data_IF_151737005201
#
_entry.id   IF_151737005201
#
_cell.length_a   1.000
_cell.length_b   1.000
_cell.length_c   1.000
_cell.angle_alpha   90.00
_cell.angle_beta   90.00
_cell.angle_gamma   90.00
#
_symmetry.space_group_name_H-M   'P 1'
#
loop_
_entity.id
_entity.type
_entity.pdbx_description
1 polymer ?
#
# COMPACT_ATOMS: atom_id res chain seq x y z
N UNK A 1 9.41 -13.82 -33.46
CA UNK A 1 10.48 -13.47 -32.39
C UNK A 1 9.74 -12.55 -31.03
N UNK A 2 9.61 -13.56 -30.16
CA UNK A 2 9.04 -13.35 -28.30
C UNK A 2 9.63 -12.02 -27.65
N UNK A 3 9.44 -10.85 -27.65
CA UNK A 3 10.10 -9.94 -27.05
C UNK A 3 10.34 -10.10 -25.49
N UNK A 4 11.03 -10.37 -24.31
CA UNK A 4 10.66 -11.14 -22.98
C UNK A 4 10.48 -9.62 -22.50
N UNK A 5 8.88 -10.00 -22.03
CA UNK A 5 8.20 -8.91 -21.26
C UNK A 5 9.29 -8.52 -20.22
N UNK A 6 9.10 -7.26 -19.77
CA UNK A 6 9.54 -6.65 -18.21
C UNK A 6 8.87 -6.94 -17.26
N UNK A 7 9.54 -7.91 -16.52
CA UNK A 7 8.59 -8.73 -15.42
C UNK A 7 7.69 -7.44 -13.99
N UNK A 8 7.37 -7.40 -13.62
CA UNK A 8 6.54 -6.64 -12.45
C UNK A 8 7.86 -6.20 -11.32
N UNK A 9 8.16 -7.85 -11.01
CA UNK A 9 9.71 -6.81 -9.94
C UNK A 9 10.51 -6.21 -10.41
N UNK A 10 10.87 -5.65 -11.62
CA UNK A 10 11.81 -5.03 -12.39
C UNK A 10 11.27 -3.64 -12.17
N UNK A 11 9.88 -3.34 -12.82
CA UNK A 11 9.35 -2.09 -12.64
C UNK A 11 9.84 -1.54 -10.79
N UNK A 12 9.18 -2.53 -9.94
CA UNK A 12 9.08 -2.51 -8.92
C UNK A 12 10.76 -1.66 -8.44
N UNK A 13 11.34 -2.73 -8.95
CA UNK A 13 12.93 -2.50 -8.05
C UNK A 13 13.74 -0.99 -8.31
N UNK A 14 13.37 -0.40 -10.09
CA UNK A 14 12.92 0.71 -10.99
C UNK A 14 12.47 1.94 -9.97
N UNK A 15 11.43 1.78 -9.41
CA UNK A 15 10.53 2.40 -9.27
C UNK A 15 10.60 2.92 -7.54
N UNK A 16 11.20 2.13 -6.88
CA UNK A 16 11.55 2.21 -5.62
C UNK A 16 12.88 3.14 -5.49
N UNK A 17 13.97 2.38 -6.51
CA UNK A 17 15.26 3.30 -7.11
C UNK A 17 15.26 4.50 -6.76
N UNK A 18 13.72 4.81 -8.16
CA UNK A 18 13.62 6.04 -7.83
C UNK A 18 13.10 6.82 -7.00
N UNK A 19 12.40 6.51 -6.43
CA UNK A 19 12.22 7.17 -4.95
C UNK A 19 13.13 7.64 -3.89
N UNK A 20 14.21 6.34 -3.87
CA UNK A 20 14.53 6.71 -2.86
C UNK A 20 15.88 7.21 -2.89
N UNK A 21 16.08 7.40 -4.41
CA UNK A 21 17.47 8.60 -5.09
C UNK A 21 16.76 9.78 -5.01
N UNK A 22 15.28 10.41 -4.94
CA UNK A 22 14.45 11.10 -5.25
C UNK A 22 14.61 11.98 -3.61
N UNK A 23 14.50 11.03 -2.87
CA UNK A 23 13.71 11.44 -1.41
C UNK A 23 12.32 11.76 -1.73
N UNK A 24 11.76 11.28 -2.26
CA UNK A 24 10.23 10.91 -2.76
C UNK A 24 9.38 10.78 -3.47
N UNK A 25 8.34 10.74 -3.57
CA UNK A 25 7.48 10.67 -5.14
C UNK A 25 7.88 11.67 -6.23
N UNK A 26 7.86 11.46 -7.41
CA UNK A 26 8.49 11.58 -8.66
C UNK A 26 7.42 12.00 -9.66
N UNK A 27 7.68 12.81 -10.93
CA UNK A 27 6.73 12.37 -11.68
C UNK A 27 7.24 11.36 -12.49
N UNK A 28 8.47 10.90 -12.34
CA UNK A 28 9.09 10.15 -13.42
C UNK A 28 7.98 8.60 -12.59
N UNK A 29 8.70 8.71 -11.42
CA UNK A 29 8.19 7.60 -10.77
C UNK A 29 6.74 7.14 -10.83
N UNK A 30 5.70 8.08 -11.11
CA UNK A 30 4.29 7.73 -11.13
C UNK A 30 4.23 7.39 -13.02
N UNK A 31 4.83 7.83 -13.72
CA UNK A 31 5.02 7.16 -14.97
C UNK A 31 5.59 6.12 -15.71
N UNK A 32 6.36 5.55 -14.62
CA UNK A 32 6.91 4.09 -14.47
C UNK A 32 5.62 3.29 -13.67
N UNK A 33 5.08 3.97 -12.63
CA UNK A 33 3.80 3.10 -12.29
C UNK A 33 2.85 2.94 -13.47
N UNK A 34 2.23 3.89 -14.29
CA UNK A 34 1.42 4.24 -15.07
C UNK A 34 1.78 2.60 -16.22
N UNK A 35 3.07 2.56 -16.76
CA UNK A 35 3.80 1.98 -17.78
C UNK A 35 3.40 0.42 -16.93
N UNK A 36 3.69 0.00 -15.97
CA UNK A 36 3.93 -0.54 -15.26
C UNK A 36 3.08 -1.67 -15.18
N UNK A 37 1.62 -1.09 -14.79
CA UNK A 37 0.06 -1.48 -14.48
C UNK A 37 -0.22 -1.20 -16.20
N UNK A 38 -0.15 -0.70 -17.14
CA UNK A 38 -0.46 -0.76 -18.38
C UNK A 38 -0.11 -2.57 -18.53
N UNK A 39 1.15 -3.11 -18.40
CA UNK A 39 1.92 -4.34 -18.83
C UNK A 39 0.84 -5.42 -17.80
N UNK A 40 1.08 -4.82 -16.65
CA UNK A 40 0.89 -5.74 -15.24
C UNK A 40 -0.20 -5.75 -14.88
N UNK A 41 -1.47 -5.18 -15.40
CA UNK A 41 -2.84 -4.90 -14.56
C UNK A 41 -3.26 -5.78 -13.24
N UNK A 42 -2.95 -6.94 -13.43
CA UNK A 42 -3.73 -8.18 -12.48
C UNK A 42 -1.86 -7.98 -10.76
N UNK A 43 -1.02 -7.09 -11.28
CA UNK A 43 0.32 -7.15 -10.17
C UNK A 43 -0.37 -6.64 -9.21
N UNK A 44 -0.36 -7.55 -7.63
CA UNK A 44 -0.50 -7.00 -6.17
C UNK A 44 -0.08 -6.21 -5.82
N UNK A 45 1.59 -6.57 -6.46
CA UNK A 45 2.98 -5.77 -5.73
C UNK A 45 3.04 -4.34 -6.67
N UNK A 46 2.55 -4.09 -7.93
CA UNK A 46 2.71 -2.89 -8.24
C UNK A 46 1.31 -2.39 -7.68
N UNK A 47 0.03 -2.53 -7.51
CA UNK A 47 -0.85 -1.67 -6.90
C UNK A 47 -0.74 -1.49 -5.57
N UNK A 48 -0.18 -2.31 -4.52
CA UNK A 48 0.60 -2.07 -3.14
C UNK A 48 1.74 -1.12 -3.48
N UNK A 49 2.60 -1.21 -4.42
CA UNK A 49 3.55 0.13 -4.80
C UNK A 49 3.17 1.39 -4.69
N UNK A 50 1.60 1.25 -5.69
CA UNK A 50 1.14 2.97 -6.26
C UNK A 50 0.60 3.52 -4.62
N UNK A 51 0.28 2.58 -3.43
CA UNK A 51 -0.37 3.62 -2.53
C UNK A 51 0.94 3.68 -1.78
N UNK A 52 1.84 3.14 -2.31
CA UNK A 52 2.97 3.43 -1.12
C UNK A 52 3.79 4.67 -1.62
N UNK A 53 3.72 4.78 -2.90
CA UNK A 53 4.58 6.34 -3.73
C UNK A 53 3.43 7.33 -3.55
N UNK A 54 1.98 6.86 -3.56
CA UNK A 54 1.30 8.02 -3.28
C UNK A 54 1.02 8.86 -1.80
N UNK A 55 1.42 8.00 -0.98
CA UNK A 55 1.59 8.86 0.29
C UNK A 55 3.01 9.33 0.70
N UNK A 56 3.55 9.43 -0.40
CA UNK A 56 5.12 10.24 -0.14
C UNK A 56 4.59 11.70 -1.08
N UNK A 57 3.41 12.11 -1.99
CA UNK A 57 3.57 12.73 -2.82
C UNK A 57 3.17 13.68 -2.15
N UNK A 58 3.31 15.18 -2.44
CA UNK A 58 2.63 16.02 -1.84
C UNK A 58 1.22 15.96 -1.95
N UNK A 59 0.59 16.85 -0.72
CA UNK A 59 -0.28 16.78 -0.49
C UNK A 59 -1.74 17.75 -1.73
N UNK A 60 -1.08 18.47 -2.12
CA UNK A 60 -1.51 19.57 -2.68
C UNK A 60 -1.25 18.99 -4.15
N UNK A 61 -0.99 17.94 -4.55
CA UNK A 61 -0.35 17.21 -6.00
C UNK A 61 -1.60 16.75 -6.40
N UNK A 62 -1.77 16.08 -8.30
CA UNK A 62 -2.43 15.59 -8.46
C UNK A 62 -2.85 13.82 -8.36
N UNK A 63 -2.18 13.46 -7.01
CA UNK A 63 -2.21 12.39 -6.63
C UNK A 63 -2.72 12.10 -5.29
N UNK A 64 -3.89 11.59 -4.44
CA UNK A 64 -5.05 11.94 -3.20
C UNK A 64 -5.00 10.71 -2.37
N UNK A 65 -4.90 10.95 -1.33
CA UNK A 65 -5.01 9.22 -0.41
C UNK A 65 -6.23 8.79 -0.95
N UNK A 66 -7.02 8.98 -1.83
CA UNK A 66 -8.02 8.48 -1.88
C UNK A 66 -7.69 7.06 -2.87
N UNK A 67 -6.82 7.69 -3.84
CA UNK A 67 -6.19 6.76 -5.14
C UNK A 67 -4.94 5.75 -4.05
N UNK A 68 -4.54 6.54 -3.15
CA UNK A 68 -4.02 5.28 -2.34
C UNK A 68 -4.97 4.15 -1.83
N UNK A 69 -5.81 4.48 -1.19
CA UNK A 69 -6.72 3.97 -0.82
C UNK A 69 -7.44 2.85 -1.86
N UNK A 70 -7.80 3.19 -2.80
CA UNK A 70 -8.59 2.72 -4.36
C UNK A 70 -7.56 1.53 -4.57
N UNK A 71 -6.44 1.89 -4.75
CA UNK A 71 -4.64 0.98 -5.33
C UNK A 71 -4.67 0.08 -4.09
N UNK A 72 -4.73 0.30 -2.58
CA UNK A 72 -4.66 -0.89 -2.31
C UNK A 72 -5.53 -2.34 -1.99
N UNK A 73 -7.01 -1.22 -2.07
CA UNK A 73 -8.28 -1.84 -1.79
C UNK A 73 -8.13 -3.05 -3.36
N UNK A 74 -7.19 -2.46 -4.66
CA UNK A 74 -7.14 -3.07 -5.75
C UNK A 74 -6.33 -4.18 -5.76
N UNK A 75 -5.38 -4.01 -4.86
CA UNK A 75 -4.34 -5.07 -4.73
C UNK A 75 -4.93 -6.60 -3.49
N UNK A 76 -5.70 -5.99 -3.09
CA UNK A 76 -6.62 -7.20 -2.22
C UNK A 76 -7.68 -7.98 -2.86
N UNK A 77 -8.37 -7.21 -3.47
CA UNK A 77 -9.05 -7.32 -4.60
C UNK A 77 -9.12 -8.25 -5.50
N UNK A 78 -7.20 -8.46 -5.90
CA UNK A 78 -6.54 -9.59 -6.63
C UNK A 78 -6.04 -10.60 -5.99
N UNK A 79 -5.92 -10.51 -4.87
CA UNK A 79 -5.26 -11.56 -3.94
C UNK A 79 -6.08 -11.56 -3.08
N UNK A 80 -7.30 -12.07 -2.46
CA UNK A 80 -7.76 -12.35 -1.23
C UNK A 80 -7.11 -12.96 -0.43
N UNK A 81 -6.74 -13.84 -0.77
CA UNK A 81 -5.62 -14.23 0.55
C UNK A 81 -4.56 -14.13 0.61
N UNK A 82 -4.00 -13.26 0.22
CA UNK A 82 -2.47 -12.42 0.42
C UNK A 82 -2.32 -11.15 1.71
N UNK A 83 -2.09 -11.53 2.69
CA UNK A 83 -2.18 -11.02 3.79
C UNK A 83 -1.14 -9.50 3.93
N UNK A 84 -0.97 -9.18 2.65
CA UNK A 84 0.12 -8.01 2.72
C UNK A 84 -0.72 -6.34 1.94
N UNK A 85 -1.93 -6.93 0.77
CA UNK A 85 -2.75 -5.05 0.83
C UNK A 85 -3.55 -5.22 2.34
N UNK A 86 -3.78 -6.10 2.98
CA UNK A 86 -4.75 -6.16 4.20
C UNK A 86 -3.52 -5.33 5.40
N UNK A 87 -2.60 -5.48 5.15
CA UNK A 87 -1.88 -4.92 6.15
C UNK A 87 -1.66 -3.90 5.86
N UNK A 88 -1.69 -3.60 4.75
CA UNK A 88 -1.06 -2.05 4.36
C UNK A 88 -2.58 -0.99 4.14
N UNK A 89 -3.12 -1.98 3.75
CA UNK A 89 -4.75 -1.14 4.02
C UNK A 89 -4.56 -0.57 5.69
N UNK A 90 -4.32 -1.53 6.95
CA UNK A 90 -4.47 -1.24 7.93
C UNK A 90 -3.53 -0.13 8.76
N UNK A 91 -2.18 -0.39 8.52
CA UNK A 91 -1.37 1.18 8.31
C UNK A 91 -1.77 1.98 7.25
N UNK A 92 -1.99 1.99 6.72
CA UNK A 92 -3.07 3.22 5.63
C UNK A 92 -3.92 3.92 6.74
N UNK A 93 -5.11 3.24 7.19
CA UNK A 93 -6.08 3.91 7.74
C UNK A 93 -5.61 4.01 9.00
N UNK A 94 -5.03 3.48 9.97
CA UNK A 94 -4.42 3.86 11.32
C UNK A 94 -3.25 5.47 10.82
N UNK A 95 -2.34 4.61 10.02
CA UNK A 95 -1.00 6.09 10.16
C UNK A 95 -1.43 7.38 9.20
N UNK A 96 -2.44 6.90 8.27
CA UNK A 96 -2.25 8.22 7.07
C UNK A 96 -3.93 9.03 7.28
N UNK A 97 -4.78 7.87 7.62
CA UNK A 97 -6.46 8.32 7.86
C UNK A 97 -6.37 8.78 9.44
N UNK A 98 -5.81 8.70 10.22
CA UNK A 98 -6.30 8.73 11.48
C UNK A 98 -7.35 7.94 11.96
N UNK A 99 -7.57 6.69 11.88
CA UNK A 99 -9.02 5.98 11.72
C UNK A 99 -8.34 4.69 12.30
N UNK A 100 -8.59 4.07 13.60
CA UNK A 100 -7.99 3.06 14.24
C UNK A 100 -9.19 2.70 14.22
N UNK A 101 -10.76 2.64 14.07
CA UNK A 101 -11.59 1.21 13.87
C UNK A 101 -11.72 0.69 12.23
N UNK A 102 -11.56 1.80 11.44
CA UNK A 102 -11.20 1.05 10.13
C UNK A 102 -9.60 0.10 9.75
N UNK A 103 -9.07 0.57 10.50
CA UNK A 103 -7.79 -0.05 10.68
C UNK A 103 -7.92 -1.23 11.42
N UNK A 104 -8.99 -1.57 12.50
CA UNK A 104 -8.87 -3.17 13.04
C UNK A 104 -9.06 -4.31 12.00
N UNK A 105 -10.02 -4.17 11.32
CA UNK A 105 -10.34 -5.32 10.86
C UNK A 105 -9.67 -5.82 9.56
N UNK A 106 -8.69 -5.10 9.11
CA UNK A 106 -7.82 -4.96 8.34
C UNK A 106 -6.38 -5.57 8.86
N UNK A 107 -5.98 -5.49 9.77
CA UNK A 107 -4.63 -6.39 10.52
C UNK A 107 -5.28 -7.18 10.92
N UNK A 108 -6.71 -7.88 11.79
CA UNK A 108 -7.13 -8.42 11.87
C UNK A 108 -7.24 -10.04 11.19
N UNK A 109 -7.53 -9.52 9.98
CA UNK A 109 -7.79 -10.11 8.63
C UNK A 109 -6.31 -10.31 8.21
N UNK A 110 -5.51 -9.68 8.02
CA UNK A 110 -4.22 -9.89 7.75
C UNK A 110 -3.11 -10.86 8.78
N UNK A 111 -3.93 -11.06 10.10
CA UNK A 111 -2.96 -12.16 11.35
C UNK A 111 -3.81 -13.16 10.50
N UNK A 112 -5.07 -13.11 10.56
CA UNK A 112 -5.50 -14.66 10.26
C UNK A 112 -4.88 -15.32 9.15
N UNK A 113 -4.69 -14.63 7.92
CA UNK A 113 -3.79 -15.06 6.93
C UNK A 113 -2.37 -14.92 7.13
N UNK A 114 -2.19 -14.74 8.19
CA UNK A 114 -0.43 -15.58 8.53
C UNK A 114 0.11 -14.13 8.57
N UNK A 115 -0.38 -12.85 8.23
CA UNK A 115 0.59 -11.91 8.02
C UNK A 115 1.82 -11.94 9.98
N UNK A 116 2.31 -11.31 9.99
CA UNK A 116 4.32 -11.02 11.00
C UNK A 116 3.78 -9.86 11.89
N UNK A 117 4.94 -9.74 12.20
CA UNK A 117 5.04 -8.89 13.26
C UNK A 117 4.92 -7.40 12.92
N UNK A 118 4.71 -7.03 11.99
CA UNK A 118 4.42 -5.58 11.35
C UNK A 118 2.99 -5.61 11.73
N UNK A 119 2.40 -6.97 11.43
CA UNK A 119 0.80 -6.95 11.54
C UNK A 119 0.02 -6.92 12.98
N UNK A 120 1.32 -7.75 13.84
CA UNK A 120 0.88 -7.89 15.14
C UNK A 120 0.99 -6.32 16.18
N UNK A 121 2.37 -5.70 15.63
CA UNK A 121 2.44 -4.40 16.29
C UNK A 121 1.47 -3.42 15.91
N UNK A 122 0.60 -3.23 14.87
CA UNK A 122 0.12 -2.54 14.23
C UNK A 122 -1.67 -2.31 14.55
N UNK A 123 -1.50 -3.82 15.26
CA UNK A 123 -3.09 -3.96 15.74
C UNK A 123 -2.91 -3.71 17.30
N UNK A 124 -1.94 -4.44 17.98
CA UNK A 124 -1.26 -3.98 18.89
C UNK A 124 -1.68 -2.34 19.06
N UNK A 125 -1.49 -1.48 18.84
CA UNK A 125 -1.39 -0.18 18.65
C UNK A 125 -2.45 0.67 18.42
N UNK A 126 -3.27 0.12 17.49
CA UNK A 126 -4.70 0.17 16.87
C UNK A 126 -5.87 0.25 18.43
N UNK A 127 -5.29 -1.34 19.28
CA UNK A 127 -6.03 -1.78 20.01
C UNK A 127 -5.70 -0.25 21.14
N UNK A 128 -4.71 0.16 21.61
CA UNK A 128 -4.28 1.12 22.52
C UNK A 128 -5.22 2.22 22.40
N UNK A 129 -5.19 2.84 20.79
CA UNK A 129 -5.61 4.10 20.97
C UNK A 129 -7.08 3.79 20.49
N UNK A 130 -7.70 2.88 20.60
CA UNK A 130 -9.12 2.31 20.74
C UNK A 130 -9.69 2.48 22.19
N UNK A 131 -8.69 2.04 22.98
CA UNK A 131 -9.08 1.99 24.17
C UNK A 131 -8.56 3.18 24.86
N UNK A 132 -7.89 4.48 24.46
CA UNK A 132 -7.50 5.28 25.40
C UNK A 132 -8.95 6.60 24.74
N UNK A 133 -9.68 6.31 23.42
CA UNK A 133 -10.68 7.00 23.08
C UNK A 133 -12.10 6.75 23.72
N UNK A 134 -11.70 5.37 24.38
CA UNK A 134 -13.25 5.29 25.31
C UNK A 134 -12.70 5.75 26.85
N UNK A 135 -11.87 6.24 27.20
CA UNK A 135 -11.94 6.45 28.88
C UNK A 135 -12.00 7.67 28.59
N UNK A 136 -12.31 8.63 26.96
CA UNK A 136 -12.59 10.08 27.31
C UNK A 136 -14.68 10.37 27.54
#
# INVERSE_FOLDING_TARGET
MSETAVEPEHFVERIRSEVVRAGGATDSAFRLLEEALRSHPSSVALWCLRGDVIQLAEEDGPHTFDEAEASYLRAAELAPSDPEPLESLGHFYDDVMDDPLRAEPYFRQALALGAGASAEEGLAQVLEELAEGEVE
#
